data_IF_007976534388
#
_entry.id   IF_007976534388
#
_cell.length_a   1.000
_cell.length_b   1.000
_cell.length_c   1.000
_cell.angle_alpha   90.00
_cell.angle_beta   90.00
_cell.angle_gamma   90.00
#
_symmetry.space_group_name_H-M   'P 1'
#
loop_
_entity.id
_entity.type
_entity.pdbx_description
1 polymer ?
#
# COMPACT_ATOMS: atom_id res chain seq x y z
N UNK A 1 -13.63 2.48 -1.44
CA UNK A 1 -12.26 2.65 -0.70
C UNK A 1 -11.33 2.08 -1.51
N UNK A 2 -10.98 0.93 -2.52
CA UNK A 2 -10.16 0.54 -3.53
C UNK A 2 -9.58 1.83 -4.49
N UNK A 3 -10.44 3.14 -5.00
CA UNK A 3 -10.79 4.44 -5.66
C UNK A 3 -9.70 5.15 -5.26
N UNK A 4 -9.92 5.09 -3.65
CA UNK A 4 -8.57 6.36 -3.20
C UNK A 4 -7.41 5.87 -3.26
N UNK A 5 -7.23 4.59 -2.76
CA UNK A 5 -6.02 3.73 -3.13
C UNK A 5 -5.24 3.97 -4.70
N UNK A 6 -5.81 3.73 -5.98
CA UNK A 6 -5.83 3.87 -7.13
C UNK A 6 -5.39 5.02 -7.43
N UNK A 7 -5.96 6.25 -7.01
CA UNK A 7 -5.82 7.16 -7.30
C UNK A 7 -4.35 7.89 -6.80
N UNK A 8 -4.35 7.31 -5.32
CA UNK A 8 -3.07 7.91 -4.99
C UNK A 8 -1.61 7.39 -5.44
N UNK A 9 -1.69 5.92 -5.77
CA UNK A 9 -0.78 5.27 -6.23
C UNK A 9 -0.20 5.77 -7.95
N UNK A 10 -1.10 6.37 -8.92
CA UNK A 10 -1.06 6.78 -9.98
C UNK A 10 0.56 7.61 -10.10
N UNK A 11 1.24 6.98 -11.23
CA UNK A 11 1.19 6.10 -12.39
C UNK A 11 0.65 4.72 -11.77
N UNK A 12 1.77 4.25 -10.65
CA UNK A 12 1.74 2.95 -10.17
C UNK A 12 0.62 2.10 -10.13
N UNK A 13 0.48 0.49 -10.41
CA UNK A 13 -0.31 -0.36 -10.53
C UNK A 13 -0.53 -1.14 -9.30
N UNK A 14 -1.91 -1.10 -8.75
CA UNK A 14 -1.45 -2.51 -7.74
C UNK A 14 -1.84 -3.45 -7.78
N UNK A 15 -0.63 -4.16 -7.94
CA UNK A 15 -0.29 -5.69 -8.13
C UNK A 15 -0.76 -6.68 -7.26
N UNK A 16 -1.12 -6.13 -5.82
CA UNK A 16 -2.08 -6.86 -5.38
C UNK A 16 -2.00 -6.22 -3.63
N UNK A 17 -3.10 -7.03 -2.67
CA UNK A 17 -3.62 -6.59 -1.69
C UNK A 17 -3.83 -7.61 -0.20
N UNK A 18 -3.18 -7.29 0.50
CA UNK A 18 -3.17 -8.59 1.99
C UNK A 18 -3.42 -7.75 2.87
N UNK A 19 -4.41 -8.35 3.44
CA UNK A 19 -4.50 -7.93 4.68
C UNK A 19 -4.22 -8.55 5.86
N UNK A 20 -3.65 -8.25 6.86
CA UNK A 20 -2.94 -9.22 7.80
C UNK A 20 -4.28 -9.09 9.34
N UNK A 21 -4.52 -9.62 9.88
CA UNK A 21 -5.06 -9.79 10.97
C UNK A 21 -4.40 -10.06 12.08
N UNK A 22 -4.33 -9.72 12.87
CA UNK A 22 -3.39 -9.91 14.55
C UNK A 22 -4.27 -10.19 15.41
N UNK A 23 -3.58 -11.12 16.34
CA UNK A 23 -4.51 -11.53 17.64
C UNK A 23 -5.00 -9.87 18.44
N UNK A 24 -4.74 -9.62 18.08
CA UNK A 24 -4.50 -7.89 19.28
C UNK A 24 -6.28 -7.40 18.27
N UNK A 25 -6.50 -7.88 17.78
CA UNK A 25 -7.98 -7.89 16.86
C UNK A 25 -7.54 -6.66 15.81
N UNK A 26 -6.19 -5.76 15.98
CA UNK A 26 -6.18 -4.90 14.71
C UNK A 26 -5.70 -5.68 13.60
N UNK A 27 -5.52 -4.55 12.11
CA UNK A 27 -5.23 -5.13 10.97
C UNK A 27 -4.60 -3.77 10.23
N UNK A 28 -3.50 -4.30 9.53
CA UNK A 28 -2.35 -4.01 8.77
C UNK A 28 -2.62 -4.49 7.23
N UNK A 29 -2.99 -3.55 6.46
CA UNK A 29 -3.08 -3.44 4.87
C UNK A 29 -2.15 -3.58 4.71
N UNK A 30 -1.81 -4.72 3.51
CA UNK A 30 0.13 -4.33 2.76
C UNK A 30 -0.80 -4.05 1.22
N UNK A 31 -0.26 -2.93 0.80
CA UNK A 31 -0.34 -2.82 -0.43
C UNK A 31 0.37 -3.36 -1.40
N UNK A 32 0.97 -4.00 -2.60
CA UNK A 32 1.87 -4.50 -3.67
C UNK A 32 1.92 -3.46 -4.80
N UNK A 33 2.71 -3.09 -5.09
CA UNK A 33 2.86 -2.36 -6.86
C UNK A 33 4.03 -2.80 -7.40
N UNK A 34 3.13 -2.68 -8.65
CA UNK A 34 4.38 -3.52 -9.60
C UNK A 34 5.76 -2.38 -9.61
N UNK A 35 6.87 -3.48 -9.43
CA UNK A 35 8.33 -3.11 -9.77
C UNK A 35 8.71 -2.21 -10.79
N UNK A 36 7.46 -2.06 -12.11
CA UNK A 36 8.20 -1.10 -13.05
C UNK A 36 8.74 0.35 -12.94
N UNK A 37 7.72 0.72 -11.96
CA UNK A 37 7.72 1.99 -11.21
C UNK A 37 8.19 2.40 -10.37
N UNK A 38 9.27 1.31 -9.69
CA UNK A 38 9.65 1.67 -8.81
C UNK A 38 10.52 3.24 -8.50
N UNK A 39 9.89 3.98 -7.55
CA UNK A 39 10.22 5.14 -6.99
C UNK A 39 10.26 4.71 -5.28
N UNK A 40 11.37 4.57 -4.44
CA UNK A 40 11.11 4.37 -2.71
C UNK A 40 10.96 5.39 -2.30
N UNK A 41 11.11 6.93 -2.43
CA UNK A 41 10.62 7.95 -1.64
C UNK A 41 9.45 7.88 -1.63
N UNK A 42 8.46 7.55 -2.36
CA UNK A 42 6.79 8.02 -2.80
C UNK A 42 6.40 6.97 -1.71
N UNK A 43 6.63 5.72 -0.94
CA UNK A 43 5.76 4.95 -0.77
C UNK A 43 5.41 5.70 0.72
N UNK A 44 6.69 6.05 1.64
CA UNK A 44 6.45 6.70 2.82
C UNK A 44 4.94 7.85 3.12
N UNK A 45 4.83 8.66 1.96
CA UNK A 45 3.77 9.78 1.81
C UNK A 45 2.86 9.18 1.44
N UNK A 46 2.98 7.61 0.70
CA UNK A 46 1.47 7.39 0.53
C UNK A 46 0.70 6.67 1.68
N UNK A 47 1.77 6.16 2.75
CA UNK A 47 1.19 5.62 3.76
C UNK A 47 0.86 7.26 4.76
N UNK A 48 1.60 8.26 4.78
CA UNK A 48 0.98 9.40 5.45
C UNK A 48 -0.45 9.68 4.71
N UNK A 49 -0.92 9.81 3.44
CA UNK A 49 -2.12 10.83 2.92
C UNK A 49 -3.08 9.58 3.72
N UNK A 50 -2.70 8.74 3.26
CA UNK A 50 -4.17 7.35 3.23
C UNK A 50 -4.39 7.51 4.60
N UNK A 51 -3.64 6.94 5.40
CA UNK A 51 -4.07 7.75 6.98
C UNK A 51 -4.60 8.84 7.43
N UNK A 52 -3.95 9.82 6.75
CA UNK A 52 -4.13 11.15 6.66
C UNK A 52 -6.04 11.00 6.89
N UNK A 53 -6.58 10.38 5.35
CA UNK A 53 -7.42 10.80 4.48
C UNK A 53 -8.64 9.82 5.55
N UNK A 54 -8.17 8.23 5.27
CA UNK A 54 -9.09 7.33 6.03
C UNK A 54 -9.27 6.63 7.56
N UNK A 55 -7.93 7.04 8.01
CA UNK A 55 -7.54 6.89 9.43
C UNK A 55 -7.43 5.61 9.64
N UNK A 56 -6.56 4.36 8.71
CA UNK A 56 -6.25 3.37 8.43
C UNK A 56 -4.69 3.12 7.94
N UNK A 57 -4.40 2.49 8.79
CA UNK A 57 -2.96 2.42 8.37
C UNK A 57 -2.75 1.07 7.49
N UNK A 58 -1.88 1.82 6.47
CA UNK A 58 -1.43 0.74 4.81
C UNK A 58 0.09 0.94 5.23
N UNK A 59 0.40 0.01 4.26
CA UNK A 59 2.06 -0.20 3.75
C UNK A 59 1.80 -0.49 2.85
N UNK A 60 2.83 0.13 1.91
CA UNK A 60 3.49 0.08 0.46
C UNK A 60 4.64 -0.70 0.49
N UNK A 61 4.37 -1.89 -0.14
CA UNK A 61 5.72 -2.40 -0.51
C UNK A 61 5.94 -2.97 -2.12
N UNK A 62 7.26 -3.16 -2.93
CA UNK A 62 6.97 -4.10 -3.94
C UNK A 62 7.28 -5.22 -3.47
N UNK A 63 6.52 -6.34 -4.35
CA UNK A 63 6.72 -7.73 -4.16
C UNK A 63 8.18 -7.95 -4.22
N UNK A 64 9.03 -8.31 -3.49
CA UNK A 64 10.24 -9.15 -3.54
C UNK A 64 9.59 -10.35 -4.19
N UNK A 65 10.61 -10.09 -5.90
CA UNK A 65 10.63 -11.42 -6.68
C UNK A 65 11.24 -12.80 -5.79
N UNK A 66 10.46 -13.80 -5.19
CA UNK A 66 11.40 -15.01 -4.88
C UNK A 66 11.56 -15.34 -6.27
N UNK A 67 12.67 -15.29 -6.36
CA UNK A 67 13.56 -16.56 -7.53
C UNK A 67 12.84 -16.51 -8.70
#
# INVERSE_FOLDING_TARGET
>A
MRLLLEDLVMPAEIAGERIRYRIDGSKIMKVFLDPKEHNSRELETFSAVYRKLSGKDVVFEYPVTEA
#
